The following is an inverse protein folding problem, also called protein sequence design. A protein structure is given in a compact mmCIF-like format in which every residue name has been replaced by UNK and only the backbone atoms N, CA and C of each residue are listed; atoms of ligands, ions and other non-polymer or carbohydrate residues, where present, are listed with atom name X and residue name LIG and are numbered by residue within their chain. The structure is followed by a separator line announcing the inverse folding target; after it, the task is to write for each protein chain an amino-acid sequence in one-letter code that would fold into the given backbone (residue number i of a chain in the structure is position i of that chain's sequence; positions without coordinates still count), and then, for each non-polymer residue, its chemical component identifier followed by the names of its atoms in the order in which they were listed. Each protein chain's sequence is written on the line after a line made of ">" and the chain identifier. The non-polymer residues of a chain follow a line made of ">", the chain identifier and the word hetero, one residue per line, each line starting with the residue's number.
data_IF_970812389587
#
_entry.id   IF_970812389587
#
_cell.length_a   1.000
_cell.length_b   1.000
_cell.length_c   1.000
_cell.angle_alpha   90.00
_cell.angle_beta   90.00
_cell.angle_gamma   90.00
#
_symmetry.space_group_name_H-M   'P 1'
#
loop_
_entity.id
_entity.type
_entity.pdbx_description
1 polymer ?
#
# COMPACT_ATOMS: atom_id res chain seq x y z
N UNK A 1 -9.15 -1.74 -9.25
CA UNK A 1 -8.11 -2.85 -8.59
C UNK A 1 -8.67 -4.16 -9.56
N UNK A 2 -7.90 -4.99 -9.72
CA UNK A 2 -8.19 -6.05 -10.26
C UNK A 2 -8.63 -7.72 -9.39
N UNK A 3 -9.29 -7.14 -8.26
CA UNK A 3 -9.55 -7.93 -7.57
C UNK A 3 -10.91 -8.90 -7.67
N UNK A 4 -11.15 -10.01 -8.57
CA UNK A 4 -12.41 -10.27 -9.20
C UNK A 4 -12.64 -11.54 -8.83
N UNK A 5 -13.92 -11.81 -8.52
CA UNK A 5 -14.46 -13.44 -8.32
C UNK A 5 -13.93 -14.55 -8.69
N UNK A 6 -12.54 -14.52 -9.67
CA UNK A 6 -11.82 -15.72 -10.14
C UNK A 6 -10.71 -15.60 -8.81
N UNK A 7 -9.71 -14.77 -9.09
CA UNK A 7 -8.66 -14.38 -8.36
C UNK A 7 -9.62 -14.74 -6.71
N UNK A 8 -10.43 -14.39 -6.11
CA UNK A 8 -10.86 -14.87 -4.99
C UNK A 8 -11.08 -16.17 -5.11
N UNK A 9 -11.55 -16.89 -5.98
CA UNK A 9 -11.78 -18.85 -5.70
C UNK A 9 -10.49 -19.00 -5.72
N UNK A 10 -9.27 -19.07 -6.40
CA UNK A 10 -8.47 -19.44 -6.39
C UNK A 10 -7.71 -19.09 -5.26
N UNK A 11 -7.54 -18.16 -4.70
CA UNK A 11 -7.29 -17.52 -3.13
C UNK A 11 -7.61 -17.99 -2.11
N UNK A 12 -8.96 -18.93 -2.00
CA UNK A 12 -9.77 -19.70 -1.15
C UNK A 12 -9.38 -20.28 -0.68
N UNK A 13 -8.52 -21.73 -1.40
CA UNK A 13 -7.90 -22.38 -0.55
C UNK A 13 -6.44 -22.23 -0.84
N UNK A 14 -5.77 -21.32 -1.13
CA UNK A 14 -4.47 -21.00 -1.27
C UNK A 14 -3.99 -20.71 0.29
N UNK A 15 -2.85 -21.61 1.04
CA UNK A 15 -2.18 -21.45 2.21
C UNK A 15 -1.50 -20.44 2.42
N UNK A 16 -1.06 -19.49 1.14
CA UNK A 16 0.48 -18.63 1.18
C UNK A 16 -0.65 -17.09 1.07
N UNK A 17 -1.81 -17.35 0.85
CA UNK A 17 -2.75 -16.14 0.23
C UNK A 17 -3.95 -16.36 0.87
N UNK A 18 -4.28 -15.02 1.26
CA UNK A 18 -5.68 -14.87 1.54
C UNK A 18 -6.44 -14.08 0.43
N UNK A 19 -8.10 -14.28 0.42
CA UNK A 19 -8.56 -13.46 -0.45
C UNK A 19 -9.19 -12.07 -0.48
N UNK A 20 -9.53 -11.25 -0.81
CA UNK A 20 -9.50 -9.73 -0.93
C UNK A 20 -10.74 -9.56 -2.00
N UNK A 21 -11.60 -8.40 -1.85
CA UNK A 21 -12.63 -7.97 -2.91
C UNK A 21 -12.77 -6.38 -2.64
N UNK A 22 -12.76 -5.83 -4.14
CA UNK A 22 -13.70 -4.15 -3.69
C UNK A 22 -14.46 -4.14 -2.71
N UNK A 23 -14.60 -3.39 -1.88
CA UNK A 23 -15.65 -2.95 -0.88
C UNK A 23 -16.39 -1.80 -1.84
N UNK A 24 -17.94 -1.68 -1.89
CA UNK A 24 -18.67 -0.56 -2.67
C UNK A 24 -19.59 -0.74 -1.50
N UNK A 25 -19.91 0.83 -1.05
CA UNK A 25 -21.47 1.77 -0.65
C UNK A 25 -22.54 2.09 -1.96
N UNK A 26 -23.55 1.33 -1.32
CA UNK A 26 -24.37 1.59 -2.07
C UNK A 26 -25.04 3.21 -1.29
N UNK A 27 -25.59 4.12 -2.10
CA UNK A 27 -26.44 4.92 -1.91
C UNK A 27 -27.75 4.99 -2.64
N UNK A 28 -28.59 6.03 -2.11
CA UNK A 28 -30.04 5.66 -3.01
C UNK A 28 -29.60 6.13 -4.45
N UNK A 29 -28.55 6.90 -4.96
CA UNK A 29 -27.85 7.71 -5.79
C UNK A 29 -26.87 6.90 -6.75
N UNK A 30 -25.76 6.47 -5.88
CA UNK A 30 -24.93 6.36 -6.38
C UNK A 30 -23.78 5.02 -5.73
N UNK A 31 -23.12 4.35 -6.51
CA UNK A 31 -22.20 3.06 -6.11
C UNK A 31 -20.96 3.52 -5.98
N UNK A 32 -20.49 3.54 -4.83
CA UNK A 32 -19.49 3.76 -4.22
C UNK A 32 -17.90 3.27 -4.22
N UNK A 33 -17.10 3.24 -4.76
CA UNK A 33 -15.84 2.26 -3.97
C UNK A 33 -15.58 2.50 -2.95
N UNK A 34 -15.35 2.07 -1.76
CA UNK A 34 -15.28 2.57 -0.33
C UNK A 34 -13.80 1.46 0.44
N UNK A 35 -12.85 1.04 -0.68
CA UNK A 35 -11.77 -0.03 -0.32
C UNK A 35 -11.53 -1.22 -0.44
N UNK A 36 -11.53 -2.08 0.37
CA UNK A 36 -11.51 -3.63 0.32
C UNK A 36 -11.46 -4.06 1.52
N UNK A 37 -12.66 -5.78 0.99
CA UNK A 37 -12.62 -6.47 1.91
C UNK A 37 -12.22 -7.94 2.29
N UNK A 38 -11.61 -7.64 3.22
CA UNK A 38 -10.41 -8.77 3.84
C UNK A 38 -11.15 -10.24 4.32
N UNK A 39 -10.70 -11.17 3.22
CA UNK A 39 -11.30 -12.90 4.28
C UNK A 39 -10.04 -13.46 4.60
N UNK A 40 -10.82 -14.43 5.60
CA UNK A 40 -10.41 -15.67 5.36
C UNK A 40 -10.79 -16.67 6.05
N UNK A 41 -10.65 -17.51 4.90
CA UNK A 41 -11.70 -18.23 3.56
C UNK A 41 -12.70 -17.78 3.36
N UNK A 42 -14.26 -18.28 3.10
CA UNK A 42 -14.91 -17.82 2.78
C UNK A 42 -16.30 -16.24 4.04
N UNK A 43 -15.13 -16.16 4.91
CA UNK A 43 -16.01 -15.08 6.10
C UNK A 43 -15.26 -13.84 5.27
N UNK A 44 -15.80 -12.31 6.02
CA UNK A 44 -15.00 -11.37 5.72
C UNK A 44 -14.90 -10.88 7.11
N UNK A 45 -13.27 -10.72 7.29
CA UNK A 45 -12.72 -10.85 8.58
C UNK A 45 -12.80 -9.29 9.47
N UNK A 46 -12.03 -8.29 7.88
CA UNK A 46 -11.59 -6.68 7.94
C UNK A 46 -11.96 -5.93 6.92
N UNK A 47 -11.73 -5.41 7.04
CA UNK A 47 -12.13 -3.83 5.52
C UNK A 47 -10.52 -2.84 5.58
N UNK A 48 -10.47 -2.13 4.53
CA UNK A 48 -9.13 -1.39 4.59
C UNK A 48 -9.90 0.03 3.83
N UNK A 49 -9.22 0.83 4.33
CA UNK A 49 -10.31 1.77 3.65
C UNK A 49 -9.38 2.68 2.71
N UNK A 50 -9.74 3.46 1.88
CA UNK A 50 -9.56 4.06 0.00
C UNK A 50 -7.77 4.00 0.06
N UNK A 51 -7.16 4.97 1.30
CA UNK A 51 -5.82 5.14 1.58
C UNK A 51 -5.01 3.45 1.86
N UNK A 52 -5.46 2.96 2.32
CA UNK A 52 -5.02 1.46 3.40
C UNK A 52 -5.08 0.84 1.84
N UNK A 53 -5.63 0.65 1.07
CA UNK A 53 -6.13 -0.57 0.12
C UNK A 53 -5.29 0.19 -1.21
N UNK A 54 -4.94 1.70 -1.65
CA UNK A 54 -3.75 1.68 -2.34
C UNK A 54 -2.88 1.59 -2.00
N UNK A 55 -2.31 1.61 -0.54
CA UNK A 55 -1.08 1.17 -0.10
C UNK A 55 -0.70 0.00 0.28
N UNK A 56 -2.07 -0.66 0.07
CA UNK A 56 -1.47 -2.23 0.15
C UNK A 56 -1.99 -2.66 -1.61
N UNK A 57 -2.11 -1.99 -2.75
CA UNK A 57 -1.65 -2.64 -3.71
C UNK A 57 -0.31 -2.12 -3.92
N UNK A 58 0.44 -1.33 -3.33
CA UNK A 58 1.92 -0.99 -3.88
C UNK A 58 2.85 -2.02 -3.01
N UNK A 59 2.31 -2.62 -2.03
CA UNK A 59 2.92 -3.47 -1.00
C UNK A 59 2.87 -4.92 -1.90
N UNK A 60 1.42 -5.09 -1.94
CA UNK A 60 1.33 -6.52 -2.92
C UNK A 60 2.08 -6.59 -4.34
N UNK A 61 1.52 -5.64 -4.68
CA UNK A 61 1.44 -5.74 -6.93
C UNK A 61 2.72 -4.87 -7.17
N UNK A 62 3.26 -3.24 -6.10
CA UNK A 62 3.95 -2.66 -7.23
C UNK A 62 3.06 -1.55 -7.94
N UNK A 63 1.76 -1.42 -7.83
CA UNK A 63 1.41 -0.71 -8.71
C UNK A 63 1.09 0.76 -8.28
N UNK A 64 1.39 1.35 -9.10
CA UNK A 64 0.83 2.91 -9.10
C UNK A 64 -0.68 3.05 -9.10
N UNK A 65 -1.21 4.97 -8.78
CA UNK A 65 -2.68 4.53 -9.27
C UNK A 65 -3.60 5.44 -8.61
N UNK A 66 -3.02 6.24 -7.36
CA UNK A 66 -3.60 7.25 -6.55
C UNK A 66 -3.07 8.84 -7.36
N UNK A 67 -3.89 9.68 -6.86
CA UNK A 67 -4.26 10.85 -6.77
C UNK A 67 -4.76 10.90 -5.18
N UNK A 68 -3.91 11.92 -4.60
CA UNK A 68 -4.30 12.21 -3.15
C UNK A 68 -3.57 13.91 -2.61
N UNK A 69 -4.37 14.36 -1.92
CA UNK A 69 -3.82 15.42 -1.30
C UNK A 69 -3.68 15.65 -0.41
N UNK A 70 -2.32 16.22 0.72
CA UNK A 70 -1.68 16.01 1.46
C UNK A 70 -1.54 17.53 1.91
N UNK A 71 -1.80 17.89 3.28
CA UNK A 71 -1.06 18.79 4.09
C UNK A 71 0.37 19.55 3.43
N UNK A 72 0.60 20.74 3.31
CA UNK A 72 2.15 21.41 3.05
C UNK A 72 2.48 21.53 4.05
N UNK A 73 4.00 20.82 3.71
CA UNK A 73 5.06 20.51 5.03
C UNK A 73 5.12 21.53 5.75
N UNK A 74 4.71 22.92 5.45
CA UNK A 74 5.11 24.24 6.68
C UNK A 74 3.71 24.18 7.61
N UNK A 75 2.67 23.68 7.13
CA UNK A 75 1.48 23.04 8.34
C UNK A 75 1.18 24.46 7.85
N UNK A 76 -0.68 24.14 7.80
CA UNK A 76 -1.64 25.11 7.44
C UNK A 76 -2.68 24.35 6.76
N UNK A 77 -3.77 24.91 6.48
CA UNK A 77 -4.97 24.55 5.81
C UNK A 77 -4.40 24.50 3.81
N UNK A 78 -3.07 24.68 3.91
CA UNK A 78 -3.11 24.61 2.65
C UNK A 78 -2.29 22.98 1.91
N UNK A 79 -2.99 22.76 0.99
CA UNK A 79 -2.46 21.18 0.65
C UNK A 79 -1.80 21.21 -0.95
N UNK A 80 -0.97 19.99 -1.22
CA UNK A 80 -0.37 19.56 -2.59
C UNK A 80 -0.93 18.08 -2.76
N UNK A 81 -1.28 18.33 -4.05
CA UNK A 81 -2.10 16.99 -4.39
C UNK A 81 -0.86 16.39 -5.70
N UNK A 82 -0.70 15.13 -4.85
CA UNK A 82 0.79 14.43 -5.45
C UNK A 82 -0.26 13.43 -6.47
N UNK A 83 -0.19 12.92 -7.41
CA UNK A 83 -0.47 11.85 -8.63
C UNK A 83 0.91 10.94 -8.38
N UNK A 84 0.78 9.68 -8.38
CA UNK A 84 1.49 8.00 -7.93
C UNK A 84 1.46 8.09 -9.62
N UNK A 85 2.55 8.06 -10.67
CA UNK A 85 2.73 7.38 -11.78
C UNK A 85 3.18 6.45 -11.75
N UNK A 86 4.28 5.53 -11.25
CA UNK A 86 5.42 4.59 -10.92
C UNK A 86 5.19 4.57 -9.70
N UNK A 87 5.21 2.74 -9.56
CA UNK A 87 5.43 2.29 -8.22
C UNK A 87 6.10 1.28 -8.50
N UNK A 88 7.43 0.70 -7.76
CA UNK A 88 8.29 -0.52 -7.88
C UNK A 88 8.40 -1.18 -6.32
N UNK A 89 8.22 -2.25 -6.32
CA UNK A 89 8.30 -3.24 -5.36
C UNK A 89 9.52 -3.75 -5.18
N UNK A 90 10.10 -4.26 -3.93
CA UNK A 90 11.64 -5.21 -3.81
C UNK A 90 11.21 -5.55 -2.63
N UNK A 91 10.72 -6.96 -2.66
CA UNK A 91 10.85 -7.29 -1.20
C UNK A 91 12.11 -8.11 -0.89
N UNK A 92 12.29 -8.56 0.37
CA UNK A 92 13.37 -8.99 0.74
C UNK A 92 13.06 -9.75 1.85
N UNK A 93 13.05 -11.38 2.17
CA UNK A 93 13.47 -11.95 3.32
C UNK A 93 14.60 -12.15 4.24
N UNK A 94 14.48 -12.40 5.08
CA UNK A 94 15.37 -12.92 6.38
C UNK A 94 14.83 -13.90 7.30
N UNK A 95 15.03 -15.02 7.37
CA UNK A 95 14.90 -16.13 7.98
C UNK A 95 15.37 -16.02 9.58
N UNK A 96 16.60 -15.40 10.00
CA UNK A 96 17.39 -14.96 11.37
C UNK A 96 17.46 -13.72 11.23
N UNK A 97 16.69 -12.44 11.66
CA UNK A 97 15.09 -12.87 12.05
C UNK A 97 14.30 -12.78 11.04
N UNK A 98 13.59 -13.94 11.75
CA UNK A 98 12.50 -13.51 10.47
C UNK A 98 11.10 -12.39 10.56
N UNK A 99 12.51 -12.03 9.38
CA UNK A 99 11.66 -10.52 8.64
C UNK A 99 11.69 -10.25 7.20
N UNK A 100 10.38 -9.72 6.90
CA UNK A 100 10.41 -8.89 5.36
C UNK A 100 10.68 -7.30 5.53
N UNK A 101 11.34 -7.23 4.45
CA UNK A 101 11.73 -5.54 3.90
C UNK A 101 11.05 -5.41 2.97
N UNK A 102 10.07 -4.50 2.72
CA UNK A 102 9.72 -4.16 1.57
C UNK A 102 9.89 -3.21 1.44
N UNK A 103 10.19 -2.95 0.30
CA UNK A 103 11.53 -1.41 -0.38
C UNK A 103 9.83 -0.92 -1.45
N UNK A 104 9.59 -0.03 -1.61
CA UNK A 104 9.03 0.77 -2.81
C UNK A 104 9.68 2.15 -3.22
N UNK A 105 9.66 2.03 -4.60
CA UNK A 105 10.47 3.24 -5.29
C UNK A 105 9.17 3.47 -6.10
N UNK A 106 8.90 4.95 -5.93
CA UNK A 106 7.55 5.72 -6.24
C UNK A 106 7.96 7.09 -6.95
N UNK A 107 7.69 6.81 -8.21
CA UNK A 107 7.63 8.66 -8.80
C UNK A 107 6.79 8.75 -9.39
N UNK A 108 6.27 10.44 -8.81
CA UNK A 108 4.72 10.74 -9.59
C UNK A 108 4.64 12.70 -9.67
N UNK A 109 4.17 13.23 -9.72
CA UNK A 109 3.92 14.83 -9.85
C UNK A 109 2.97 15.36 -9.17
N UNK A 110 3.38 16.62 -8.74
CA UNK A 110 2.83 17.21 -8.04
C UNK A 110 1.76 18.24 -9.35
N UNK A 111 0.66 17.73 -9.23
CA UNK A 111 -0.44 18.50 -9.83
C UNK A 111 -1.48 19.64 -9.48
N UNK A 112 -1.32 19.44 -8.05
CA UNK A 112 -2.09 21.36 -7.67
C UNK A 112 -1.71 21.32 -6.17
N UNK A 113 -1.04 22.93 -6.17
CA UNK A 113 -0.47 23.14 -5.02
C UNK A 113 -0.59 24.60 -4.83
N UNK A 114 -1.22 25.08 -3.67
CA UNK A 114 -1.34 25.90 -2.88
C UNK A 114 -0.45 26.49 -1.65
N UNK A 115 0.31 25.38 -1.60
CA UNK A 115 1.23 25.77 -0.41
C UNK A 115 2.06 27.22 -0.56
N UNK A 116 2.13 27.66 -1.83
CA UNK A 116 3.12 28.77 -2.62
C UNK A 116 4.87 28.11 -2.39
N UNK A 117 5.17 26.78 -2.54
CA UNK A 117 6.12 26.45 -2.06
C UNK A 117 6.91 26.37 -3.73
N UNK A 118 8.17 26.99 -4.19
CA UNK A 118 8.74 26.64 -4.82
C UNK A 118 9.46 25.42 -5.19
N UNK A 119 8.65 24.69 -5.86
CA UNK A 119 9.59 23.20 -5.99
C UNK A 119 10.04 22.89 -7.38
N UNK A 120 10.30 24.24 -7.88
CA UNK A 120 11.67 24.10 -9.08
C UNK A 120 13.03 24.05 -8.20
N UNK A 121 12.63 24.70 -6.74
CA UNK A 121 14.23 24.77 -5.88
C UNK A 121 14.06 23.23 -5.44
N UNK A 122 15.32 22.34 -5.67
CA UNK A 122 15.45 21.45 -5.30
C UNK A 122 15.43 21.20 -4.03
N UNK A 123 15.84 21.54 -2.89
CA UNK A 123 15.47 21.64 -1.58
C UNK A 123 14.12 21.45 -1.15
N UNK A 124 13.52 22.59 -1.64
CA UNK A 124 11.99 22.43 -1.47
C UNK A 124 11.19 21.01 -2.12
N UNK A 125 11.81 20.85 -2.86
CA UNK A 125 11.07 18.98 -3.34
C UNK A 125 11.58 17.94 -2.52
N UNK A 126 12.59 18.33 -2.09
CA UNK A 126 13.63 16.90 -1.24
C UNK A 126 12.58 17.11 0.47
N UNK A 127 12.51 18.05 0.14
CA UNK A 127 11.38 18.68 1.88
C UNK A 127 9.93 17.89 1.60
N UNK A 128 9.48 18.48 0.14
CA UNK A 128 7.95 17.29 0.10
C UNK A 128 8.43 16.08 -0.13
N UNK A 129 9.15 15.71 -0.86
CA UNK A 129 9.43 14.06 -1.11
C UNK A 129 9.76 13.43 0.12
N UNK A 130 10.09 14.07 1.29
CA UNK A 130 10.53 13.52 2.76
C UNK A 130 9.73 13.57 3.53
N UNK A 131 8.95 14.81 3.74
CA UNK A 131 7.00 14.48 4.18
C UNK A 131 6.04 13.36 3.92
N UNK A 132 5.81 13.44 2.07
CA UNK A 132 4.91 12.51 1.28
C UNK A 132 5.69 10.95 1.97
N UNK A 133 6.94 10.59 1.81
CA UNK A 133 7.80 9.62 2.35
C UNK A 133 7.08 8.82 3.95
N UNK A 134 7.00 9.62 4.87
CA UNK A 134 6.70 10.18 5.92
C UNK A 134 5.11 9.18 6.35
N UNK A 135 4.42 10.07 5.42
CA UNK A 135 2.92 9.77 5.39
C UNK A 135 2.58 8.63 4.85
N UNK A 136 3.72 7.90 3.41
CA UNK A 136 3.06 6.42 3.44
C UNK A 136 3.83 5.30 4.24
N UNK A 137 4.81 5.12 4.70
CA UNK A 137 5.36 4.54 5.65
C UNK A 137 4.62 4.45 7.32
N UNK A 138 4.02 5.60 7.48
CA UNK A 138 3.40 5.51 8.61
C UNK A 138 1.86 4.67 8.01
N UNK A 139 1.24 4.83 7.01
CA UNK A 139 0.20 4.93 6.68
C UNK A 139 0.14 3.13 6.08
N UNK A 140 1.90 2.38 5.90
CA UNK A 140 2.36 1.18 5.52
C UNK A 140 1.87 0.36 6.47
N UNK A 141 2.88 0.87 7.80
CA UNK A 141 2.57 0.53 8.91
C UNK A 141 1.20 0.15 9.72
N UNK A 142 0.36 0.97 9.17
CA UNK A 142 -0.93 0.72 9.99
C UNK A 142 -1.94 -0.42 8.50
N UNK A 143 -1.67 -0.49 7.55
CA UNK A 143 -2.36 -1.44 7.03
C UNK A 143 -1.44 -2.47 7.09
N UNK A 144 -0.30 -2.98 7.53
CA UNK A 144 0.17 -4.32 7.65
C UNK A 144 -0.28 -4.75 9.40
N UNK A 145 -0.53 -3.92 10.22
CA UNK A 145 -0.99 -3.91 11.48
C UNK A 145 -2.34 -4.06 11.30
N UNK A 146 -3.35 -3.15 10.51
CA UNK A 146 -4.37 -4.21 10.33
C UNK A 146 -5.22 -5.62 9.29
N UNK A 147 -3.97 -5.75 8.60
CA UNK A 147 -3.89 -6.84 8.10
C UNK A 147 -3.41 -8.01 8.73
N UNK A 148 -2.41 -8.08 9.48
CA UNK A 148 -2.03 -9.24 10.19
C UNK A 148 -2.96 -9.12 12.02
N UNK A 149 -3.77 -8.43 12.48
CA UNK A 149 -4.68 -8.01 13.65
C UNK A 149 -6.01 -8.86 12.76
N UNK A 150 -6.38 -8.68 11.36
CA UNK A 150 -7.20 -9.41 10.99
C UNK A 150 -6.92 -11.01 10.28
N UNK A 151 -5.53 -11.62 10.42
CA UNK A 151 -5.04 -12.71 10.58
C UNK A 151 -5.21 -12.83 8.78
N UNK A 152 -5.16 -11.91 7.86
CA UNK A 152 -4.98 -12.36 6.58
C UNK A 152 -3.95 -11.79 5.80
N UNK A 153 -3.20 -12.93 5.27
CA UNK A 153 -2.16 -12.31 4.15
C UNK A 153 -2.45 -12.31 2.47
N UNK A 154 -2.76 -10.52 2.48
CA UNK A 154 -3.29 -10.10 1.44
C UNK A 154 -2.04 -9.63 0.27
N UNK A 155 -0.98 -9.91 0.76
CA UNK A 155 0.32 -8.85 0.70
C UNK A 155 0.69 -9.68 -0.72
N UNK A 156 0.97 -10.90 -0.64
CA UNK A 156 1.59 -12.17 -1.05
C UNK A 156 2.97 -12.46 -0.04
N UNK A 157 3.05 -12.28 0.90
CA UNK A 157 4.38 -12.28 1.72
C UNK A 157 4.41 -13.88 1.92
N UNK A 158 3.50 -14.28 2.23
CA UNK A 158 4.06 -16.21 2.24
C UNK A 158 4.03 -16.37 0.70
N UNK A 159 2.96 -16.13 -0.14
CA UNK A 159 3.18 -16.46 -1.82
C UNK A 159 5.27 -16.45 -1.94
N UNK A 160 5.85 -15.20 -1.69
CA UNK A 160 7.14 -15.07 -1.80
C UNK A 160 8.07 -16.15 -0.91
N UNK A 161 7.91 -16.42 0.47
CA UNK A 161 8.36 -17.61 1.04
C UNK A 161 8.35 -18.91 0.16
N UNK A 162 7.07 -18.93 0.04
CA UNK A 162 6.72 -20.46 -0.91
C UNK A 162 7.24 -20.39 -2.47
N UNK A 163 7.49 -19.62 -2.71
CA UNK A 163 8.35 -19.62 -3.73
C UNK A 163 9.97 -19.00 -4.43
N UNK A 164 10.58 -18.27 -2.87
CA UNK A 164 11.68 -18.17 -2.67
C UNK A 164 12.20 -19.10 -1.66
N UNK A 165 11.75 -19.26 -1.26
CA UNK A 165 12.68 -19.58 0.40
C UNK A 165 11.61 -21.18 0.66
N UNK A 166 11.73 -22.08 -0.25
CA UNK A 166 10.78 -23.28 0.17
C UNK A 166 10.96 -24.11 0.99
N UNK A 167 12.39 -24.57 1.45
CA UNK A 167 12.74 -25.20 2.60
C UNK A 167 12.19 -24.29 3.91
N UNK A 168 12.03 -23.21 4.14
CA UNK A 168 11.72 -22.14 5.11
C UNK A 168 9.88 -22.72 5.48
N UNK A 169 9.27 -22.73 3.55
CA UNK A 169 7.95 -22.97 3.51
C UNK A 169 7.42 -24.25 4.29
N UNK A 170 8.57 -25.14 4.10
CA UNK A 170 7.97 -26.71 4.64
C UNK A 170 7.76 -26.46 5.64
N UNK A 171 8.24 -26.26 6.58
CA UNK A 171 8.87 -25.77 8.34
C UNK A 171 7.73 -24.95 8.97
N UNK A 172 7.16 -23.95 8.35
CA UNK A 172 5.99 -23.18 9.02
C UNK A 172 4.46 -23.26 8.29
N UNK A 173 3.95 -23.10 9.45
CA UNK A 173 2.28 -22.73 9.05
C UNK A 173 2.21 -21.16 9.19
N UNK A 174 1.74 -20.67 7.42
CA UNK A 174 1.67 -19.39 7.32
C UNK A 174 1.00 -18.50 8.49
N UNK A 175 -0.49 -19.53 8.38
CA UNK A 175 -1.86 -18.52 8.67
C UNK A 175 -1.17 -18.05 10.69
N UNK A 176 -0.46 -19.40 11.18
CA UNK A 176 -0.36 -18.88 12.31
C UNK A 176 1.38 -17.82 12.62
N UNK A 177 1.95 -18.32 11.67
CA UNK A 177 3.15 -17.04 11.52
C UNK A 177 3.05 -16.03 11.21
N UNK A 178 2.43 -15.73 10.37
CA UNK A 178 1.69 -14.09 9.67
C UNK A 178 1.56 -12.91 10.97
N UNK A 179 0.50 -13.20 11.18
CA UNK A 179 0.46 -12.30 12.48
C UNK A 179 1.52 -11.77 13.54
N UNK A 180 2.39 -12.57 13.29
CA UNK A 180 3.33 -12.03 14.13
C UNK A 180 5.00 -11.94 13.34
N UNK A 181 4.89 -11.51 12.16
CA UNK A 181 5.83 -11.53 11.21
C UNK A 181 5.90 -10.14 11.66
N UNK A 182 7.30 -9.91 11.62
CA UNK A 182 8.16 -8.44 11.56
C UNK A 182 8.09 -8.17 10.26
N UNK A 183 7.55 -6.97 9.53
CA UNK A 183 6.95 -6.38 8.30
C UNK A 183 7.46 -5.03 8.26
N UNK A 184 8.77 -5.07 7.69
CA UNK A 184 8.79 -3.03 7.04
C UNK A 184 9.14 -2.51 6.56
N UNK A 185 8.23 -2.16 5.94
CA UNK A 185 7.80 -1.13 4.92
C UNK A 185 8.42 0.12 4.63
N UNK A 186 9.29 0.35 3.52
CA UNK A 186 10.01 1.52 3.26
C UNK A 186 9.61 2.32 2.18
N UNK A 187 9.83 3.49 1.56
CA UNK A 187 9.28 4.61 0.80
C UNK A 187 10.62 5.43 0.30
N UNK A 188 10.79 5.10 -1.46
CA UNK A 188 11.67 6.50 -1.84
C UNK A 188 10.84 7.00 -2.73
N UNK A 189 10.42 8.32 -2.45
CA UNK A 189 9.23 9.44 -3.46
C UNK A 189 10.06 10.16 -4.17
N UNK A 190 9.81 10.16 -5.07
CA UNK A 190 10.69 11.17 -6.50
C UNK A 190 9.41 12.09 -7.23
N UNK A 191 9.13 13.14 -6.78
CA UNK A 191 8.68 14.39 -7.86
C UNK A 191 9.61 14.43 -9.41
N UNK A 192 9.12 13.81 -9.94
CA UNK A 192 9.24 13.86 -11.41
C UNK A 192 9.01 15.55 -12.14
N UNK A 193 7.69 16.14 -11.61
CA UNK A 193 7.01 17.31 -12.62
C UNK A 193 6.40 17.71 -11.41
N UNK A 194 5.94 18.69 -11.92
CA UNK A 194 5.27 20.11 -11.30
C UNK A 194 3.74 19.97 -12.55
N UNK A 195 2.35 20.35 -11.89
CA UNK A 195 1.31 20.52 -13.11
C UNK A 195 1.60 22.15 -13.34
N UNK A 196 1.42 22.24 -14.32
CA UNK A 196 1.36 23.92 -15.15
C UNK A 196 0.39 24.43 -13.75
N UNK A 197 0.65 25.77 -12.94
CA UNK A 197 0.25 26.43 -12.32
C UNK A 197 -0.44 27.16 -13.26
N UNK A 198 -1.93 26.91 -12.44
CA UNK A 198 -3.37 27.34 -12.99
C UNK A 198 -2.81 28.72 -12.26
N UNK A 199 -2.60 30.20 -13.20
CA UNK A 199 -3.10 31.09 -12.72
C UNK A 199 -4.09 31.78 -12.51
#
# INVERSE_FOLDING_TARGET
>A
FDFNLGAFLSNLMDEAENPVLNLYRVTDKTIDWNGLALFRGDRMVGQLGEAESWTLVQIRDGRPGFRESFPCPDGGEEELTFELRHAKRTVTFSEQPFKFRVHIDTEGVIVEETCGTDLSKEKNRETVERGLKQVFERRADRTIRNIQQSNTDVTKLGTHIRAYHPAVWHHIDWQEKFPTTDVDVTYTVRITGTGAKFR
#
